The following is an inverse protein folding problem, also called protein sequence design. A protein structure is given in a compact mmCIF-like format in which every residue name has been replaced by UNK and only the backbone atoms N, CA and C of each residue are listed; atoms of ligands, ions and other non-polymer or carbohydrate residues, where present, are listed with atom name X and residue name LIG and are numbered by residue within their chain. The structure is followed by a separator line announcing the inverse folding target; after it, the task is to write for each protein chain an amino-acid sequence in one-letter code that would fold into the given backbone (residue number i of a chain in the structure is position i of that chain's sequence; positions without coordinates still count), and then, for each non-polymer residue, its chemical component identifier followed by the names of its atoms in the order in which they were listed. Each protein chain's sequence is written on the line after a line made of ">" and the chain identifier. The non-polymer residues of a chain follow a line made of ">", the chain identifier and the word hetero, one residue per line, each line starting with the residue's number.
data_IF_774168158015
#
_entry.id   IF_774168158015
#
_cell.length_a   1.000
_cell.length_b   1.000
_cell.length_c   1.000
_cell.angle_alpha   90.00
_cell.angle_beta   90.00
_cell.angle_gamma   90.00
#
_symmetry.space_group_name_H-M   'P 1'
#
loop_
_entity.id
_entity.type
_entity.pdbx_description
1 polymer ?
#
# COMPACT_ATOMS: atom_id res chain seq x y z
N UNK A 1 -68.20 -30.20 -36.53
CA UNK A 1 -67.44 -31.09 -36.05
C UNK A 1 -66.14 -30.36 -35.25
N UNK A 2 -66.07 -29.61 -34.15
CA UNK A 2 -64.79 -29.11 -33.50
C UNK A 2 -63.88 -29.67 -33.02
N UNK A 3 -62.15 -29.00 -33.52
CA UNK A 3 -61.21 -29.47 -33.10
C UNK A 3 -60.26 -27.82 -32.38
N UNK A 4 -60.54 -28.16 -31.03
CA UNK A 4 -59.89 -27.13 -30.45
C UNK A 4 -58.12 -27.33 -30.70
N UNK A 5 -57.37 -26.56 -30.78
CA UNK A 5 -55.91 -26.17 -31.04
C UNK A 5 -55.51 -26.22 -29.85
N UNK A 6 -54.76 -26.71 -28.62
CA UNK A 6 -54.52 -26.20 -27.66
C UNK A 6 -52.92 -25.15 -27.53
N UNK A 7 -53.33 -23.94 -28.02
CA UNK A 7 -52.04 -22.76 -28.28
C UNK A 7 -51.01 -23.36 -26.67
N UNK A 8 -49.59 -23.67 -26.72
CA UNK A 8 -49.27 -24.03 -25.39
C UNK A 8 -48.28 -22.71 -25.90
N UNK A 9 -48.45 -22.19 -25.20
CA UNK A 9 -47.91 -20.58 -24.32
C UNK A 9 -46.35 -21.45 -23.32
N UNK A 10 -45.43 -21.09 -24.07
CA UNK A 10 -44.01 -21.66 -23.44
C UNK A 10 -43.26 -20.67 -22.56
N UNK A 11 -42.66 -20.75 -21.29
CA UNK A 11 -42.67 -19.65 -20.28
C UNK A 11 -41.59 -19.47 -20.77
N UNK A 12 -41.35 -17.91 -20.61
CA UNK A 12 -40.13 -16.89 -20.87
C UNK A 12 -39.48 -16.59 -19.75
N UNK A 13 -39.47 -17.55 -18.66
CA UNK A 13 -38.66 -17.40 -17.61
C UNK A 13 -37.04 -18.04 -17.10
N UNK A 14 -36.23 -18.37 -18.19
CA UNK A 14 -35.15 -18.73 -18.41
C UNK A 14 -33.95 -17.90 -18.94
N UNK A 15 -34.45 -17.19 -19.46
CA UNK A 15 -33.23 -16.06 -19.91
C UNK A 15 -32.93 -14.66 -19.09
N UNK A 16 -33.67 -14.69 -18.21
CA UNK A 16 -33.49 -13.44 -17.32
C UNK A 16 -31.89 -14.01 -15.92
N UNK A 17 -32.22 -15.15 -15.51
CA UNK A 17 -31.58 -15.57 -14.31
C UNK A 17 -30.08 -15.43 -14.97
N UNK A 18 -29.67 -15.66 -16.42
CA UNK A 18 -28.76 -15.91 -16.93
C UNK A 18 -27.90 -14.24 -17.40
N UNK A 19 -28.69 -13.88 -17.46
CA UNK A 19 -28.18 -12.05 -17.52
C UNK A 19 -27.56 -11.70 -16.31
N UNK A 20 -28.24 -11.75 -15.07
CA UNK A 20 -27.96 -11.01 -13.82
C UNK A 20 -26.91 -12.12 -13.12
N UNK A 21 -26.39 -13.04 -13.52
CA UNK A 21 -25.49 -13.83 -12.84
C UNK A 21 -24.63 -13.50 -14.11
N UNK A 22 -24.01 -13.03 -15.16
CA UNK A 22 -22.88 -12.25 -15.47
C UNK A 22 -22.93 -11.10 -15.41
N UNK A 23 -23.75 -10.43 -15.14
CA UNK A 23 -23.35 -9.21 -14.29
C UNK A 23 -22.90 -8.71 -13.07
N UNK A 24 -23.56 -9.66 -12.19
CA UNK A 24 -22.73 -9.91 -11.11
C UNK A 24 -20.70 -10.23 -10.85
N UNK A 25 -20.93 -11.44 -11.78
CA UNK A 25 -19.53 -11.65 -11.70
C UNK A 25 -18.58 -10.36 -12.67
N UNK A 26 -18.91 -9.88 -13.38
CA UNK A 26 -18.23 -8.46 -13.95
C UNK A 26 -17.99 -7.44 -12.95
N UNK A 27 -18.67 -7.28 -11.89
CA UNK A 27 -18.75 -6.42 -10.70
C UNK A 27 -18.04 -7.18 -9.70
N UNK A 28 -17.52 -8.25 -9.65
CA UNK A 28 -16.77 -8.72 -8.77
C UNK A 28 -15.20 -8.48 -8.87
N UNK A 29 -14.98 -8.70 -10.61
CA UNK A 29 -14.01 -9.09 -11.38
C UNK A 29 -13.28 -7.62 -11.45
N UNK A 30 -13.75 -6.74 -11.76
CA UNK A 30 -13.48 -5.48 -11.98
C UNK A 30 -12.91 -4.48 -10.36
N UNK A 31 -13.82 -4.91 -9.41
CA UNK A 31 -13.80 -4.48 -7.85
C UNK A 31 -12.18 -5.58 -7.63
N UNK A 32 -11.87 -6.54 -7.25
CA UNK A 32 -10.29 -6.85 -7.48
C UNK A 32 -9.14 -6.23 -8.26
N UNK A 33 -9.40 -6.09 -9.40
CA UNK A 33 -8.20 -5.38 -10.13
C UNK A 33 -7.86 -3.72 -9.68
N UNK A 34 -9.03 -3.14 -9.28
CA UNK A 34 -8.82 -2.11 -8.39
C UNK A 34 -8.64 -1.77 -7.21
N UNK A 35 -8.28 -2.92 -6.30
CA UNK A 35 -7.79 -3.12 -4.79
C UNK A 35 -6.01 -2.84 -5.51
N UNK A 36 -5.90 -3.85 -6.43
CA UNK A 36 -4.51 -4.66 -6.81
C UNK A 36 -3.75 -3.18 -7.39
N UNK A 37 -4.88 -2.38 -8.19
CA UNK A 37 -3.90 -0.98 -8.56
C UNK A 37 -3.58 -0.13 -7.33
N UNK A 38 -4.48 0.18 -6.69
CA UNK A 38 -4.70 0.99 -5.75
C UNK A 38 -3.63 0.29 -4.47
N UNK A 39 -2.69 -1.21 -4.16
CA UNK A 39 -2.12 -1.46 -3.31
C UNK A 39 -0.89 -1.41 -4.20
N UNK A 40 -0.76 -1.16 -5.52
CA UNK A 40 0.45 -0.96 -6.05
C UNK A 40 0.99 0.75 -6.26
N UNK A 41 -0.21 1.05 -6.14
CA UNK A 41 0.45 3.04 -6.02
C UNK A 41 0.63 3.20 -4.03
N UNK A 42 -0.17 2.64 -3.67
CA UNK A 42 0.58 2.73 -2.04
C UNK A 42 2.18 2.24 -2.27
N UNK A 43 2.45 1.36 -2.31
CA UNK A 43 3.28 0.50 -2.24
C UNK A 43 4.19 1.33 -2.83
N UNK A 44 4.27 1.74 -4.26
CA UNK A 44 5.56 2.86 -4.88
C UNK A 44 5.37 4.15 -4.23
N UNK A 45 4.07 4.51 -3.66
CA UNK A 45 4.34 5.69 -2.87
C UNK A 45 5.04 5.41 -1.73
N UNK A 46 4.80 4.53 -0.92
CA UNK A 46 5.54 4.24 0.28
C UNK A 46 7.01 4.23 0.44
N UNK A 47 7.84 3.74 -0.96
CA UNK A 47 9.12 3.59 -0.84
C UNK A 47 9.80 4.56 -1.56
N UNK A 48 8.70 5.78 -1.92
CA UNK A 48 9.45 7.28 -2.66
C UNK A 48 9.62 7.59 -1.01
N UNK A 49 8.53 7.66 -0.01
CA UNK A 49 8.40 8.59 1.43
C UNK A 49 9.35 7.75 2.00
N UNK A 50 10.05 6.76 2.10
CA UNK A 50 11.40 5.87 2.89
C UNK A 50 12.31 6.57 2.30
N UNK A 51 12.33 7.17 0.53
CA UNK A 51 13.67 7.68 0.45
C UNK A 51 13.57 9.28 1.06
N UNK A 52 12.40 9.76 0.98
CA UNK A 52 12.17 11.06 1.42
C UNK A 52 12.59 11.41 2.65
N UNK A 53 12.65 10.62 3.71
CA UNK A 53 12.59 10.44 5.62
C UNK A 53 14.39 10.13 5.17
N UNK A 54 14.99 9.16 4.38
CA UNK A 54 16.47 8.64 4.33
C UNK A 54 17.30 10.26 3.78
N UNK A 55 16.57 11.15 3.08
CA UNK A 55 17.20 12.47 2.27
C UNK A 55 16.93 13.51 3.03
N UNK A 56 16.05 13.31 4.29
CA UNK A 56 15.81 14.45 5.21
C UNK A 56 17.01 13.92 6.10
N UNK A 57 16.64 12.75 6.81
CA UNK A 57 18.08 12.67 7.72
C UNK A 57 19.22 12.73 7.12
N UNK A 58 20.23 12.40 5.90
CA UNK A 58 21.05 13.08 5.54
C UNK A 58 20.94 14.83 5.50
N UNK A 59 19.79 15.59 5.13
CA UNK A 59 20.73 16.93 5.26
C UNK A 59 20.65 17.43 6.88
N UNK A 60 19.95 16.45 7.59
CA UNK A 60 19.49 16.81 9.13
C UNK A 60 20.90 17.20 10.09
N UNK A 61 21.47 15.62 9.38
CA UNK A 61 22.82 14.91 9.67
C UNK A 61 23.64 15.92 9.06
N UNK A 62 23.84 16.74 8.29
CA UNK A 62 24.77 17.75 7.78
C UNK A 62 24.59 19.01 8.33
N UNK A 63 23.56 19.21 8.59
CA UNK A 63 23.18 20.59 9.37
C UNK A 63 22.93 20.61 11.24
N UNK A 64 23.12 19.45 11.71
CA UNK A 64 23.19 19.46 12.60
C UNK A 64 23.99 18.02 13.51
N UNK A 65 24.95 17.44 12.85
CA UNK A 65 26.05 16.79 13.31
C UNK A 65 24.95 15.51 13.78
N UNK A 66 24.06 15.30 13.46
CA UNK A 66 23.35 14.26 14.14
C UNK A 66 22.33 13.51 13.60
N UNK A 67 21.87 12.64 13.87
CA UNK A 67 20.77 11.75 13.10
C UNK A 67 19.15 12.45 13.80
N UNK A 68 18.14 12.86 13.21
CA UNK A 68 16.37 13.22 14.22
C UNK A 68 16.22 12.11 14.78
N UNK A 69 15.64 12.00 15.71
CA UNK A 69 15.20 11.06 16.76
C UNK A 69 13.83 10.46 16.29
N UNK A 70 12.84 11.70 15.46
CA UNK A 70 11.32 11.52 14.94
C UNK A 70 11.28 12.23 13.43
N UNK A 71 9.82 11.31 12.58
CA UNK A 71 9.57 12.42 12.04
C UNK A 71 9.22 13.84 12.17
N UNK A 72 8.55 14.22 13.43
CA UNK A 72 8.21 15.51 14.01
C UNK A 72 9.35 16.81 13.92
N UNK A 73 10.49 15.77 14.12
CA UNK A 73 11.81 16.58 14.45
C UNK A 73 12.47 16.46 12.95
N UNK A 74 12.41 16.41 12.20
CA UNK A 74 12.57 16.61 10.54
C UNK A 74 11.16 17.45 9.65
N UNK A 75 10.13 17.47 10.16
CA UNK A 75 9.30 18.09 9.72
C UNK A 75 9.73 19.69 10.46
N UNK A 76 9.50 20.16 11.87
CA UNK A 76 10.03 20.66 12.80
C UNK A 76 11.52 21.85 11.75
N UNK A 77 12.61 20.81 11.35
CA UNK A 77 13.91 21.72 10.53
C UNK A 77 13.00 22.18 8.99
N UNK A 78 11.88 21.39 8.29
CA UNK A 78 11.46 21.84 7.16
C UNK A 78 11.79 20.93 6.33
N UNK A 79 12.19 19.41 6.67
CA UNK A 79 12.86 18.82 5.63
C UNK A 79 11.79 17.43 5.25
N UNK A 80 10.50 17.40 5.73
CA UNK A 80 9.81 16.70 5.26
C UNK A 80 8.12 17.39 5.90
N UNK A 81 6.83 17.24 4.99
CA UNK A 81 5.55 17.69 5.22
C UNK A 81 5.06 17.21 6.67
N UNK A 82 3.84 18.17 6.75
CA UNK A 82 3.12 17.67 7.93
C UNK A 82 2.41 16.15 7.92
N UNK A 83 2.00 15.81 6.96
CA UNK A 83 1.09 14.40 6.41
C UNK A 83 2.56 13.27 7.07
N UNK A 84 3.78 13.16 5.94
CA UNK A 84 4.66 12.43 6.49
C UNK A 84 4.68 12.18 7.98
N UNK A 85 4.81 13.42 8.55
CA UNK A 85 5.22 13.95 10.03
C UNK A 85 4.55 13.30 11.06
N UNK A 86 3.06 12.92 10.46
CA UNK A 86 1.49 12.42 11.31
C UNK A 86 2.53 11.20 11.82
N UNK A 87 3.03 10.44 10.59
CA UNK A 87 3.40 8.92 10.39
C UNK A 87 2.46 8.33 9.94
N UNK A 88 1.26 9.06 8.77
CA UNK A 88 0.30 8.20 8.00
C UNK A 88 0.51 8.64 7.09
N UNK A 89 0.77 8.36 5.81
CA UNK A 89 1.09 8.64 4.26
C UNK A 89 0.54 7.48 3.20
N UNK A 90 -0.36 7.68 2.15
CA UNK A 90 -0.46 7.08 1.16
C UNK A 90 -1.04 5.66 1.80
N UNK A 91 -1.66 5.34 2.58
CA UNK A 91 -2.37 3.74 3.07
C UNK A 91 -1.38 3.29 3.86
N UNK A 92 -0.12 4.03 4.39
CA UNK A 92 1.26 2.94 4.96
C UNK A 92 1.36 4.08 6.90
N UNK A 93 1.70 3.27 7.50
CA UNK A 93 2.43 4.03 8.77
C UNK A 93 4.13 4.24 8.72
N UNK A 94 4.29 5.08 8.65
CA UNK A 94 5.84 5.89 9.08
C UNK A 94 6.31 5.28 10.14
N UNK A 95 7.50 5.02 10.60
CA UNK A 95 8.13 4.95 11.69
C UNK A 95 9.62 5.33 11.69
N UNK A 96 10.25 6.20 12.53
CA UNK A 96 11.54 6.86 12.21
C UNK A 96 11.78 6.35 13.64
N UNK A 97 13.11 5.66 14.16
CA UNK A 97 14.17 5.03 15.32
C UNK A 97 15.35 5.56 15.28
N UNK A 98 15.76 6.31 16.42
CA UNK A 98 17.02 6.81 16.53
C UNK A 98 17.66 5.03 17.19
N UNK A 99 18.69 5.19 17.01
CA UNK A 99 19.93 4.45 16.89
C UNK A 99 20.85 4.24 17.99
N UNK A 100 21.88 4.00 18.31
CA UNK A 100 23.10 4.26 19.09
C UNK A 100 24.25 4.19 17.43
N UNK A 101 23.85 3.72 16.17
CA UNK A 101 24.69 3.66 14.98
C UNK A 101 24.38 4.12 14.52
N UNK A 102 22.80 5.04 14.12
CA UNK A 102 22.20 5.93 13.25
C UNK A 102 20.50 6.20 13.55
N UNK A 103 20.09 5.61 12.61
CA UNK A 103 18.61 5.42 12.69
C UNK A 103 17.91 4.34 11.52
N UNK A 104 16.59 3.88 11.98
CA UNK A 104 15.87 2.95 11.35
C UNK A 104 14.75 3.27 11.02
N UNK A 105 14.15 3.33 9.62
CA UNK A 105 13.15 3.61 9.00
C UNK A 105 11.98 2.36 8.92
N UNK A 106 10.54 1.95 9.84
CA UNK A 106 10.19 1.26 9.50
C UNK A 106 8.80 1.68 8.22
N UNK A 107 8.12 1.37 7.58
CA UNK A 107 7.29 1.48 6.62
C UNK A 107 5.98 -0.04 6.67
N UNK A 108 4.76 0.24 7.08
CA UNK A 108 3.76 -0.77 6.77
C UNK A 108 2.90 -0.49 6.24
N UNK A 109 2.08 -1.50 5.74
CA UNK A 109 0.32 -0.67 5.16
C UNK A 109 -0.57 -0.82 6.63
N UNK A 110 -1.74 0.20 6.51
CA UNK A 110 -2.47 0.59 7.17
C UNK A 110 -3.25 -0.90 7.82
N UNK A 111 -3.42 -1.25 6.65
CA UNK A 111 -4.14 -3.15 6.24
C UNK A 111 -4.00 -3.73 5.75
N UNK A 112 -3.00 -4.98 5.78
CA UNK A 112 -2.57 -5.68 4.78
C UNK A 112 -3.84 -6.10 3.95
N UNK A 113 -3.10 -6.32 2.77
CA UNK A 113 -3.80 -6.81 1.40
C UNK A 113 -4.66 -6.07 1.37
N UNK A 114 -5.09 -5.09 1.33
CA UNK A 114 -6.23 -4.06 1.39
C UNK A 114 -5.86 -2.06 1.05
N UNK A 115 -4.29 -1.90 1.67
CA UNK A 115 -3.82 -0.40 1.30
C UNK A 115 -2.00 -1.11 0.82
N UNK A 116 -1.95 -2.31 1.43
CA UNK A 116 -0.56 -2.59 0.78
C UNK A 116 -0.46 -4.40 1.46
N UNK A 117 0.41 -5.12 0.50
CA UNK A 117 1.23 -6.41 0.87
C UNK A 117 2.52 -6.57 1.16
N UNK A 118 3.33 -5.67 1.35
CA UNK A 118 4.48 -5.53 1.76
C UNK A 118 4.72 -4.62 2.70
N UNK A 119 5.99 -4.39 3.83
CA UNK A 119 6.37 -3.72 4.40
C UNK A 119 7.90 -3.41 3.83
N UNK A 120 8.31 -2.72 4.38
CA UNK A 120 9.46 -2.07 4.31
C UNK A 120 10.55 -1.03 5.40
N UNK A 121 11.54 -1.75 5.18
CA UNK A 121 12.65 -1.25 6.00
C UNK A 121 13.88 -0.20 5.45
N UNK A 122 14.86 0.84 6.54
CA UNK A 122 15.64 1.17 6.02
C UNK A 122 16.29 1.25 7.25
N UNK A 123 17.60 1.66 7.03
CA UNK A 123 18.60 2.56 7.64
C UNK A 123 19.67 3.26 7.63
N UNK A 124 20.42 3.53 8.22
CA UNK A 124 21.32 4.42 8.10
C UNK A 124 22.68 4.65 6.42
N UNK A 125 22.52 3.14 6.04
CA UNK A 125 22.68 2.54 4.86
C UNK A 125 22.52 2.86 3.71
N UNK A 126 21.12 3.69 3.89
CA UNK A 126 19.96 4.25 2.51
C UNK A 126 19.93 2.30 2.16
N UNK A 127 19.73 1.63 2.11
CA UNK A 127 19.37 0.10 1.40
C UNK A 127 18.08 0.06 2.22
N UNK A 128 17.20 -0.17 1.19
CA UNK A 128 15.73 -0.57 1.40
C UNK A 128 15.33 -1.78 1.13
N UNK A 129 14.97 -2.63 1.90
CA UNK A 129 14.25 -3.72 2.17
C UNK A 129 12.96 -4.00 2.30
N UNK A 130 12.56 -5.07 1.79
CA UNK A 130 10.83 -5.87 1.95
C UNK A 130 10.65 -6.89 2.70
N UNK A 131 9.40 -7.14 3.23
CA UNK A 131 8.72 -7.83 3.67
C UNK A 131 7.38 -8.32 3.11
N UNK A 132 7.03 -9.28 2.34
CA UNK A 132 5.74 -10.01 1.95
C UNK A 132 5.28 -10.54 3.05
N UNK A 133 4.11 -9.93 3.28
CA UNK A 133 3.22 -10.39 4.24
C UNK A 133 3.08 -9.61 5.30
N UNK A 134 2.09 -10.22 6.22
CA UNK A 134 1.73 -9.10 7.73
C UNK A 134 2.89 -8.74 8.26
N UNK A 135 4.02 -9.27 8.14
CA UNK A 135 5.20 -9.14 9.56
C UNK A 135 5.28 -7.76 9.11
N UNK A 136 6.46 -7.37 9.50
CA UNK A 136 6.85 -5.78 9.99
C UNK A 136 8.62 -6.07 8.89
N UNK A 137 8.61 -5.20 7.81
CA UNK A 137 10.48 -5.76 7.32
C UNK A 137 11.69 -5.49 8.16
N UNK A 138 12.71 -6.14 8.64
CA UNK A 138 13.57 -5.95 9.44
C UNK A 138 14.81 -5.94 8.53
N UNK A 139 15.88 -5.71 9.42
CA UNK A 139 17.20 -5.52 8.39
C UNK A 139 17.83 -6.91 7.95
N UNK A 140 17.05 -7.83 8.49
CA UNK A 140 17.48 -9.24 7.39
C UNK A 140 16.58 -9.59 6.81
N UNK A 141 15.83 -8.96 5.81
CA UNK A 141 14.91 -8.88 4.44
C UNK A 141 15.89 -8.74 3.36
N UNK A 142 15.05 -9.43 2.48
CA UNK A 142 15.85 -9.44 0.92
C UNK A 142 15.72 -7.57 0.72
N UNK A 143 16.98 -6.98 -0.24
CA UNK A 143 17.01 -6.11 -0.70
C UNK A 143 16.10 -5.78 -1.57
N UNK A 144 15.32 -4.54 -1.72
CA UNK A 144 14.30 -3.96 -2.63
C UNK A 144 15.51 -3.69 -4.32
N UNK A 145 15.29 -4.52 -5.39
CA UNK A 145 15.52 -4.73 -6.81
C UNK A 145 15.93 -3.20 -6.93
N UNK A 146 16.69 -2.78 -7.79
CA UNK A 146 16.96 -1.79 -8.21
C UNK A 146 16.53 -1.80 -9.76
N UNK A 147 15.30 -0.66 -9.97
CA UNK A 147 15.02 -0.81 -11.03
C UNK A 147 15.67 -0.15 -11.97
#
# INVERSE_FOLDING_TARGET
>A
MSQFGANRIAPASAAIIGIAGCFVLLLTLTSCEVIKARMYDNESGAIAEVRTIQAAQTRHFAQFDRWAGSLKELESAGMIDAELSSGHKMGYRYQLTQTEKGYTIGASPNAFNDTGSRSFYSDQTMVIREHRGPAVATAGDPTLPLK
#
